data_IF_376356306995
#
_entry.id   IF_376356306995
#
_cell.length_a   1.000
_cell.length_b   1.000
_cell.length_c   1.000
_cell.angle_alpha   90.00
_cell.angle_beta   90.00
_cell.angle_gamma   90.00
#
_symmetry.space_group_name_H-M   'P 1'
#
loop_
_entity.id
_entity.type
_entity.pdbx_description
1 polymer ?
#
# COMPACT_ATOMS: atom_id res chain seq x y z
N UNK A 1 19.10 20.87 -22.14
CA UNK A 1 18.05 19.74 -21.32
C UNK A 1 17.81 18.83 -21.64
N UNK A 2 18.05 17.41 -21.18
CA UNK A 2 17.60 16.27 -21.59
C UNK A 2 16.11 16.12 -20.70
N UNK A 3 15.18 16.20 -21.61
CA UNK A 3 13.48 15.81 -20.80
C UNK A 3 13.53 14.42 -20.87
N UNK A 4 13.63 13.70 -19.63
CA UNK A 4 13.74 12.29 -19.50
C UNK A 4 12.31 12.02 -20.16
N UNK A 5 11.95 11.67 -21.72
CA UNK A 5 10.50 11.02 -21.89
C UNK A 5 10.59 9.43 -21.17
N UNK A 6 9.88 9.87 -20.11
CA UNK A 6 9.29 8.31 -19.08
C UNK A 6 8.49 7.70 -19.87
N UNK A 7 8.57 6.72 -20.57
CA UNK A 7 7.75 5.98 -21.03
C UNK A 7 6.30 5.84 -20.72
N UNK A 8 5.09 6.68 -21.32
CA UNK A 8 3.63 6.31 -20.48
C UNK A 8 3.39 4.49 -20.27
N UNK A 9 2.98 3.86 -19.10
CA UNK A 9 3.01 2.79 -18.48
C UNK A 9 1.95 2.68 -19.32
N UNK A 10 1.55 1.81 -20.12
CA UNK A 10 0.88 0.93 -20.91
C UNK A 10 -0.72 0.67 -19.75
N UNK A 11 -2.02 0.20 -20.19
CA UNK A 11 -2.86 0.36 -19.39
C UNK A 11 -3.28 -1.25 -18.87
N UNK A 12 -2.43 -2.46 -19.46
CA UNK A 12 -2.33 -3.28 -19.35
C UNK A 12 -1.80 -3.79 -17.90
N UNK A 13 -0.89 -2.85 -17.95
CA UNK A 13 0.53 -2.81 -16.69
C UNK A 13 -0.02 -2.34 -15.15
N UNK A 14 -1.26 -1.26 -15.23
CA UNK A 14 -2.15 -0.92 -14.04
C UNK A 14 -2.94 -2.09 -13.34
N UNK A 15 -3.21 -3.39 -14.47
CA UNK A 15 -4.43 -3.95 -13.78
C UNK A 15 -3.49 -5.31 -13.28
N UNK A 16 -2.06 -5.55 -13.42
CA UNK A 16 -1.50 -6.54 -12.85
C UNK A 16 -0.78 -5.65 -11.37
N UNK A 17 -0.64 -4.28 -11.61
CA UNK A 17 0.28 -3.78 -10.09
C UNK A 17 -1.20 -3.70 -9.23
N UNK A 18 -2.75 -3.11 -10.10
CA UNK A 18 -3.46 -3.43 -8.59
C UNK A 18 -4.12 -4.92 -8.11
N UNK A 19 -4.11 -5.98 -8.93
CA UNK A 19 -3.93 -7.51 -8.24
C UNK A 19 -2.99 -7.84 -7.14
N UNK A 20 -1.43 -6.95 -7.64
CA UNK A 20 -0.84 -7.22 -6.54
C UNK A 20 -1.02 -6.42 -4.97
N UNK A 21 -1.59 -4.71 -5.17
CA UNK A 21 -1.90 -4.24 -3.99
C UNK A 21 -2.82 -5.17 -3.70
N UNK A 22 -3.83 -5.70 -3.99
CA UNK A 22 -5.02 -6.12 -3.24
C UNK A 22 -4.63 -7.73 -2.70
N UNK A 23 -3.40 -8.20 -3.27
CA UNK A 23 -2.44 -9.46 -2.80
C UNK A 23 -1.86 -8.60 -1.50
N UNK A 24 -0.97 -7.68 -1.54
CA UNK A 24 -1.02 -7.00 -0.16
C UNK A 24 -1.70 -6.92 0.91
N UNK A 25 -3.01 -6.38 0.41
CA UNK A 25 -3.90 -5.57 1.21
C UNK A 25 -3.98 -7.31 2.27
N UNK A 26 -4.72 -8.06 1.22
CA UNK A 26 -5.06 -9.26 2.00
C UNK A 26 -4.45 -10.17 3.14
N UNK A 27 -3.15 -9.88 2.43
CA UNK A 27 -1.77 -10.59 3.32
C UNK A 27 -1.50 -9.64 4.85
N UNK A 28 -1.62 -8.70 4.83
CA UNK A 28 -1.71 -7.64 5.84
C UNK A 28 -2.82 -7.54 7.00
N UNK A 29 -4.18 -7.64 6.19
CA UNK A 29 -5.47 -7.86 6.88
C UNK A 29 -5.15 -9.26 7.78
N UNK A 30 -4.89 -10.04 7.89
CA UNK A 30 -4.85 -11.15 8.59
C UNK A 30 -3.95 -11.05 9.80
N UNK A 31 -4.69 -10.67 10.87
CA UNK A 31 -3.87 -10.61 12.21
C UNK A 31 -2.66 -11.77 12.79
N UNK A 32 -3.23 -12.54 12.25
CA UNK A 32 -2.29 -13.67 12.76
C UNK A 32 -1.73 -14.49 10.95
N UNK A 33 -0.57 -13.60 10.84
CA UNK A 33 -0.18 -13.53 9.23
C UNK A 33 1.58 -13.66 10.05
N UNK A 34 2.45 -14.04 8.61
CA UNK A 34 3.60 -14.06 9.41
C UNK A 34 4.05 -12.73 9.37
N UNK A 35 3.67 -11.94 8.76
CA UNK A 35 3.96 -10.33 9.09
C UNK A 35 4.07 -9.26 10.07
N UNK A 36 3.21 -10.31 11.28
CA UNK A 36 3.17 -9.51 12.35
C UNK A 36 4.01 -10.51 13.46
N UNK A 37 4.25 -9.71 14.57
CA UNK A 37 5.01 -10.01 15.91
C UNK A 37 4.50 -9.25 16.96
N UNK A 38 3.79 -9.99 18.10
CA UNK A 38 3.28 -10.07 19.32
C UNK A 38 1.91 -8.77 18.55
N UNK A 39 1.37 -8.85 17.78
CA UNK A 39 0.53 -7.62 17.35
C UNK A 39 0.99 -6.37 16.65
N UNK A 40 2.52 -6.62 16.00
CA UNK A 40 3.28 -4.86 15.39
C UNK A 40 3.13 -5.63 14.22
N UNK A 41 3.78 -5.12 13.08
CA UNK A 41 4.47 -5.40 12.12
C UNK A 41 5.44 -5.87 12.34
N UNK A 42 6.39 -6.73 11.61
CA UNK A 42 8.14 -7.19 11.21
C UNK A 42 8.59 -6.20 10.37
N UNK A 43 9.57 -6.62 10.43
CA UNK A 43 10.34 -6.65 9.12
C UNK A 43 9.75 -6.36 7.62
N UNK A 44 9.34 -7.78 7.32
CA UNK A 44 8.49 -8.14 6.25
C UNK A 44 7.53 -7.30 5.86
N UNK A 45 6.71 -7.39 7.21
CA UNK A 45 5.44 -6.36 6.95
C UNK A 45 5.36 -5.07 6.71
N UNK A 46 6.56 -4.17 7.48
CA UNK A 46 7.22 -3.23 7.31
C UNK A 46 7.38 -3.06 5.95
N UNK A 47 8.40 -4.12 5.38
CA UNK A 47 8.34 -4.28 3.97
C UNK A 47 7.40 -3.91 2.43
N UNK A 48 6.22 -4.47 2.79
CA UNK A 48 5.01 -4.67 2.29
C UNK A 48 4.77 -2.98 2.60
N UNK A 49 4.58 -2.29 3.24
CA UNK A 49 4.16 -1.37 3.55
C UNK A 49 4.54 -0.20 2.60
N UNK A 50 5.94 -0.93 2.98
CA UNK A 50 7.06 0.20 1.94
C UNK A 50 6.75 0.33 0.86
N UNK A 51 6.58 -1.11 0.03
CA UNK A 51 5.96 -1.23 -1.46
C UNK A 51 4.75 -0.48 -1.56
N UNK A 52 3.84 -0.93 -1.25
CA UNK A 52 2.71 -0.44 -1.27
C UNK A 52 2.61 1.15 -0.76
N UNK A 53 3.27 1.84 -0.31
CA UNK A 53 3.64 3.42 0.67
C UNK A 53 3.95 3.81 -1.26
N UNK A 54 5.24 3.40 -1.56
CA UNK A 54 5.89 3.69 -3.04
C UNK A 54 4.89 4.19 -4.11
N UNK A 55 4.20 3.44 -4.14
CA UNK A 55 2.94 3.00 -5.40
C UNK A 55 1.90 3.90 -4.97
N UNK A 56 1.00 4.23 -3.68
CA UNK A 56 0.72 5.17 -3.59
C UNK A 56 0.95 6.70 -3.26
N UNK A 57 1.59 6.73 -3.07
CA UNK A 57 2.70 7.86 -2.48
C UNK A 57 2.59 8.65 -4.48
N UNK A 58 3.22 7.83 -5.32
CA UNK A 58 3.44 7.98 -6.69
C UNK A 58 2.58 8.59 -7.37
N UNK A 59 0.78 7.65 -7.25
CA UNK A 59 -0.41 7.96 -7.66
C UNK A 59 -1.48 9.16 -6.90
N UNK A 60 -0.92 9.09 -6.03
CA UNK A 60 -1.69 10.20 -4.68
C UNK A 60 -1.20 10.67 -3.90
N UNK A 61 0.21 11.77 -4.08
CA UNK A 61 0.81 12.38 -3.15
C UNK A 61 -0.29 13.18 -1.83
N UNK A 62 -1.21 13.18 -1.46
CA UNK A 62 -1.74 13.68 -0.35
C UNK A 62 -1.83 12.72 0.29
N UNK A 63 -1.58 10.81 0.47
CA UNK A 63 -1.58 10.05 1.48
C UNK A 63 -0.15 10.07 1.89
N UNK A 64 0.61 10.52 1.74
CA UNK A 64 2.07 10.58 2.10
C UNK A 64 2.21 10.41 4.11
N UNK A 65 1.00 11.70 4.47
CA UNK A 65 0.97 11.73 5.98
C UNK A 65 0.44 10.87 6.50
N UNK A 66 -0.55 10.44 6.54
CA UNK A 66 -0.99 8.82 6.70
C UNK A 66 -0.03 7.71 6.87
N UNK A 67 0.67 7.62 5.65
CA UNK A 67 1.50 6.01 5.53
C UNK A 67 2.74 6.50 6.50
N UNK A 68 3.10 7.53 6.88
CA UNK A 68 3.86 8.28 7.77
C UNK A 68 3.56 8.10 9.14
N UNK A 69 1.91 7.88 9.49
CA UNK A 69 1.60 7.23 10.72
C UNK A 69 1.56 5.95 10.73
N UNK A 70 1.21 5.46 9.96
CA UNK A 70 1.22 3.80 10.09
C UNK A 70 2.79 3.13 10.27
N UNK A 71 3.68 4.00 9.80
CA UNK A 71 4.98 3.05 9.38
C UNK A 71 5.41 3.56 11.05
N UNK A 72 5.36 4.44 11.76
CA UNK A 72 5.79 5.14 13.05
C UNK A 72 5.01 3.75 13.91
N UNK A 73 3.13 3.56 13.65
CA UNK A 73 2.99 2.90 14.74
C UNK A 73 2.86 1.61 15.12
N UNK A 74 2.66 0.64 13.62
CA UNK A 74 2.96 -0.37 13.10
C UNK A 74 2.36 -1.56 13.89
N UNK A 75 0.95 -0.91 15.02
CA UNK A 75 0.30 -2.10 15.38
C UNK A 75 -0.99 -2.52 14.46
N UNK A 76 -1.51 -3.74 14.38
CA UNK A 76 -2.34 -4.44 13.61
C UNK A 76 -3.47 -3.18 13.52
N UNK A 77 -3.96 -2.42 14.41
CA UNK A 77 -5.50 -1.89 14.83
C UNK A 77 -5.36 -0.81 13.70
N UNK A 78 -4.10 0.17 13.98
CA UNK A 78 -3.76 1.15 13.12
C UNK A 78 -3.54 0.71 11.70
N UNK A 79 -3.31 -0.20 11.07
CA UNK A 79 -2.82 -1.34 9.69
C UNK A 79 -3.90 -1.53 9.28
N UNK A 80 -4.76 -2.31 9.98
CA UNK A 80 -6.26 -2.74 9.54
C UNK A 80 -7.38 -1.30 9.12
N UNK A 81 -6.96 -0.45 9.73
CA UNK A 81 -8.56 0.29 9.56
C UNK A 81 -7.40 1.08 8.60
N UNK A 82 -6.26 1.88 7.84
CA UNK A 82 -5.65 2.02 7.07
C UNK A 82 -5.79 1.50 5.50
N UNK A 83 -6.04 0.32 5.86
CA UNK A 83 -6.03 -0.88 4.49
C UNK A 83 -7.31 -1.23 4.07
N UNK A 84 -8.13 -1.07 4.92
CA UNK A 84 -9.70 -1.13 4.92
C UNK A 84 -9.99 0.60 4.29
N UNK A 85 -9.49 1.63 4.66
CA UNK A 85 -9.99 2.81 4.10
C UNK A 85 -9.41 3.19 2.74
N UNK A 86 -7.67 2.30 2.30
CA UNK A 86 -7.36 2.21 1.57
C UNK A 86 -8.02 1.34 0.13
N UNK A 87 -8.62 0.04 0.39
CA UNK A 87 -9.54 -0.99 -0.64
C UNK A 87 -10.84 -0.47 -0.54
N UNK A 88 -11.42 0.56 0.27
CA UNK A 88 -13.06 0.97 -0.17
C UNK A 88 -12.19 2.38 -1.10
N UNK A 89 -11.44 2.97 -1.18
CA UNK A 89 -10.77 3.90 -1.38
C UNK A 89 -10.61 3.57 -3.09
N UNK A 90 -9.71 2.51 -2.97
CA UNK A 90 -9.83 1.76 -4.60
C UNK A 90 -10.95 1.16 -5.62
N UNK A 91 -11.17 0.85 -4.29
CA UNK A 91 -12.93 0.07 -4.70
C UNK A 91 -13.70 1.05 -5.73
N UNK A 92 -14.06 2.40 -4.63
CA UNK A 92 -14.47 3.65 -5.46
C UNK A 92 -13.84 4.07 -6.55
N UNK A 93 -12.34 4.15 -6.90
CA UNK A 93 -12.02 5.27 -8.00
C UNK A 93 -12.09 4.14 -9.18
N UNK A 94 -12.71 3.37 -9.54
CA UNK A 94 -12.85 2.90 -10.67
C UNK A 94 -14.52 3.11 -11.53
N UNK A 95 -14.64 3.93 -11.05
CA UNK A 95 -15.52 4.90 -11.78
C UNK A 95 -15.55 6.39 -12.05
#
# INVERSE_FOLDING_TARGET
>A
MKSKNRPLRSDEDSGSDLKFIFKIIQDLENPYSMYYSKGYLNSEGMTLINILSRYLINRYPWIKSTIVKIRKRKDYETVSKFLYLLQNFLKNSKH
#
